data_IF_397108818394
#
_entry.id   IF_397108818394
#
_cell.length_a   1.000
_cell.length_b   1.000
_cell.length_c   1.000
_cell.angle_alpha   90.00
_cell.angle_beta   90.00
_cell.angle_gamma   90.00
#
_symmetry.space_group_name_H-M   'P 1'
#
loop_
_entity.id
_entity.type
_entity.pdbx_description
1 polymer ?
#
# COMPACT_ATOMS: atom_id res chain seq x y z
N UNK A 1 -15.87 -5.48 57.17
CA UNK A 1 -14.63 -6.74 57.33
C UNK A 1 -13.59 -6.50 56.72
N UNK A 2 -12.86 -5.63 56.81
CA UNK A 2 -11.16 -5.51 56.35
C UNK A 2 -10.69 -6.56 56.13
N UNK A 3 -10.12 -6.87 55.29
CA UNK A 3 -8.62 -7.52 54.88
C UNK A 3 -7.73 -6.55 53.50
N UNK A 4 -6.73 -5.86 54.41
CA UNK A 4 -5.97 -5.49 53.83
C UNK A 4 -4.24 -6.63 53.57
N UNK A 5 -3.73 -6.81 52.70
CA UNK A 5 -2.08 -7.64 52.92
C UNK A 5 -1.68 -6.79 51.59
N UNK A 6 -1.19 -5.88 51.91
CA UNK A 6 0.48 -5.61 52.14
C UNK A 6 1.53 -5.95 51.09
N UNK A 7 2.07 -5.60 50.38
CA UNK A 7 3.34 -5.49 49.75
C UNK A 7 4.59 -6.21 50.43
N UNK A 8 5.27 -7.18 49.65
CA UNK A 8 6.95 -6.11 50.20
C UNK A 8 8.02 -6.18 48.35
N UNK A 9 8.12 -4.90 48.30
CA UNK A 9 9.14 -4.24 47.50
C UNK A 9 10.72 -5.28 47.60
N UNK A 10 11.52 -5.49 46.70
CA UNK A 10 12.78 -5.93 47.13
C UNK A 10 13.86 -5.15 46.55
N UNK A 11 14.62 -4.71 47.36
CA UNK A 11 15.62 -3.28 47.10
C UNK A 11 16.99 -3.85 45.97
N UNK A 12 17.31 -2.65 45.46
CA UNK A 12 18.70 -2.91 44.73
C UNK A 12 19.93 -3.04 45.47
N UNK A 13 20.81 -3.64 44.56
CA UNK A 13 22.26 -3.80 45.09
C UNK A 13 23.31 -2.90 44.16
N UNK A 14 23.69 -2.21 44.34
CA UNK A 14 24.85 -1.28 43.72
C UNK A 14 26.13 -2.31 44.44
N UNK A 15 27.05 -2.23 43.78
CA UNK A 15 28.71 -2.84 43.63
C UNK A 15 29.47 -2.53 42.82
N UNK A 16 29.91 -1.57 42.47
CA UNK A 16 31.60 -0.68 42.34
C UNK A 16 32.50 -1.68 42.40
N UNK A 17 33.00 -0.82 41.22
CA UNK A 17 34.67 -0.82 41.16
C UNK A 17 35.95 -1.83 41.63
N UNK A 18 36.67 -2.04 40.74
CA UNK A 18 38.30 -2.09 40.92
C UNK A 18 38.74 -2.21 39.24
N UNK A 19 39.51 -0.40 39.98
CA UNK A 19 40.52 -0.40 38.74
C UNK A 19 42.25 -0.85 38.97
N UNK A 20 42.77 -1.04 38.34
CA UNK A 20 44.54 -1.95 38.15
C UNK A 20 44.87 -1.33 36.96
N UNK A 21 45.78 -0.34 37.08
CA UNK A 21 46.51 0.02 35.86
C UNK A 21 48.15 -0.67 36.34
N UNK A 22 48.84 -0.69 35.14
CA UNK A 22 50.41 -0.54 35.14
C UNK A 22 51.03 -0.42 33.88
N UNK A 23 51.69 0.90 34.07
CA UNK A 23 52.19 1.73 32.31
C UNK A 23 53.66 0.35 32.63
N UNK A 24 54.42 0.53 31.50
CA UNK A 24 55.48 -0.02 31.01
C UNK A 24 55.69 1.00 29.85
N UNK A 25 56.86 1.83 30.42
CA UNK A 25 57.85 2.69 29.36
C UNK A 25 58.99 1.64 28.67
N UNK A 26 58.75 1.95 27.36
CA UNK A 26 60.02 1.60 26.44
C UNK A 26 60.50 2.25 25.89
N UNK A 27 61.09 3.36 25.77
CA UNK A 27 61.96 4.06 25.21
C UNK A 27 63.05 3.62 24.03
N UNK A 28 62.91 3.72 22.34
CA UNK A 28 63.95 3.15 21.83
C UNK A 28 63.53 4.24 20.76
N UNK A 29 64.18 5.28 20.46
CA UNK A 29 64.93 5.96 18.98
C UNK A 29 65.39 4.83 18.33
N UNK A 30 65.13 5.23 16.93
CA UNK A 30 66.09 5.31 15.57
C UNK A 30 65.44 5.84 14.17
N UNK A 31 66.12 6.77 13.86
CA UNK A 31 65.29 7.68 12.67
C UNK A 31 65.47 5.97 11.32
N UNK A 32 64.51 6.42 10.69
CA UNK A 32 64.73 5.79 9.04
C UNK A 32 63.14 6.76 7.80
N UNK A 33 64.15 7.20 7.49
CA UNK A 33 62.92 7.85 6.33
C UNK A 33 62.11 7.30 5.68
N UNK A 34 60.90 7.88 5.13
CA UNK A 34 60.37 8.81 4.18
C UNK A 34 59.36 7.86 3.75
N UNK A 35 58.25 7.70 3.98
CA UNK A 35 56.89 7.19 3.15
C UNK A 35 55.86 7.04 4.02
N UNK A 36 55.10 8.33 2.82
CA UNK A 36 53.67 8.72 3.64
C UNK A 36 52.74 8.17 3.44
N UNK A 37 52.27 7.71 4.49
CA UNK A 37 50.99 6.66 4.77
C UNK A 37 49.82 7.40 3.83
N UNK A 38 49.88 6.80 2.61
CA UNK A 38 48.49 7.16 1.88
C UNK A 38 47.55 6.83 2.53
N UNK A 39 45.98 7.78 3.20
CA UNK A 39 45.15 7.79 3.96
C UNK A 39 44.17 6.90 3.52
N UNK A 40 44.01 5.83 3.30
CA UNK A 40 42.65 4.62 3.40
C UNK A 40 42.17 5.04 4.10
N UNK A 41 41.17 6.12 3.93
CA UNK A 41 39.83 6.69 4.66
C UNK A 41 39.02 5.29 4.30
N UNK A 42 39.19 4.82 5.33
CA UNK A 42 38.06 3.24 5.64
C UNK A 42 37.03 4.12 5.34
N UNK A 43 36.38 3.54 3.93
CA UNK A 43 35.06 3.90 3.80
C UNK A 43 33.81 2.91 4.88
N UNK A 44 33.21 3.43 6.02
CA UNK A 44 32.65 2.63 6.31
C UNK A 44 31.69 2.21 5.15
N UNK A 45 31.44 0.73 5.04
CA UNK A 45 29.96 0.30 4.18
C UNK A 45 29.21 1.21 4.57
N UNK A 46 28.62 2.17 3.87
CA UNK A 46 27.66 3.02 4.10
C UNK A 46 26.52 1.57 4.56
N UNK A 47 25.77 1.41 5.60
CA UNK A 47 24.26 1.05 5.61
C UNK A 47 23.51 0.74 4.87
N UNK A 48 23.30 -0.28 4.07
CA UNK A 48 22.44 -0.65 3.26
C UNK A 48 20.86 0.03 3.78
N UNK A 49 20.09 0.61 2.48
CA UNK A 49 19.41 1.52 2.63
C UNK A 49 17.89 0.24 2.69
N UNK A 50 17.29 0.14 3.54
CA UNK A 50 15.61 -0.81 3.48
C UNK A 50 14.69 0.27 3.92
N UNK A 51 13.72 -0.31 2.88
CA UNK A 51 12.69 0.72 2.38
C UNK A 51 11.45 -0.12 3.06
N UNK A 52 10.89 0.67 3.76
CA UNK A 52 9.16 0.26 4.33
C UNK A 52 8.43 0.77 3.38
N UNK A 53 7.65 -0.06 2.07
CA UNK A 53 6.51 0.22 1.46
C UNK A 53 5.17 -0.11 2.07
N UNK A 54 4.68 1.12 2.11
CA UNK A 54 3.11 0.87 2.28
C UNK A 54 2.36 1.24 0.85
N UNK A 55 1.37 -0.09 0.56
CA UNK A 55 1.19 -0.02 -0.48
C UNK A 55 -0.66 -0.61 -0.74
N UNK A 56 -1.81 0.17 -1.39
CA UNK A 56 -2.77 -0.66 -1.90
C UNK A 56 -2.85 -1.82 -2.11
N UNK A 57 -3.96 -2.45 -1.65
CA UNK A 57 -3.85 -4.30 -1.93
C UNK A 57 -3.78 -4.85 -3.53
N UNK A 58 -4.11 -3.90 -4.33
CA UNK A 58 -4.38 -4.14 -6.19
C UNK A 58 -2.39 -4.29 -6.19
N UNK A 59 -1.72 -3.59 -5.95
CA UNK A 59 -0.45 -3.33 -6.07
C UNK A 59 0.52 -4.67 -5.88
N UNK A 60 -0.59 -5.63 -5.13
CA UNK A 60 0.32 -6.94 -4.47
C UNK A 60 0.97 -7.49 -5.37
N UNK A 61 1.04 -7.76 -6.47
CA UNK A 61 1.41 -8.66 -7.48
C UNK A 61 2.15 -8.33 -8.20
N UNK A 62 2.51 -6.73 -9.03
CA UNK A 62 3.26 -5.85 -9.46
C UNK A 62 4.17 -5.93 -8.78
N UNK A 63 4.42 -5.33 -7.97
CA UNK A 63 5.12 -4.63 -6.70
C UNK A 63 6.41 -5.34 -6.27
N UNK A 64 6.46 -6.45 -6.01
CA UNK A 64 7.85 -7.21 -5.61
C UNK A 64 8.57 -7.41 -6.58
N UNK A 65 7.85 -7.31 -8.00
CA UNK A 65 8.69 -7.33 -9.31
C UNK A 65 9.45 -6.61 -9.27
N UNK A 66 8.54 -5.05 -9.58
CA UNK A 66 9.54 -4.03 -9.30
C UNK A 66 10.54 -3.70 -8.37
N UNK A 67 10.26 -4.08 -7.14
CA UNK A 67 11.58 -3.94 -6.26
C UNK A 67 12.40 -4.63 -6.21
N UNK A 68 11.69 -5.98 -6.90
CA UNK A 68 13.44 -6.61 -7.14
C UNK A 68 14.28 -5.88 -8.58
N UNK A 69 13.81 -5.24 -9.09
CA UNK A 69 14.47 -4.95 -10.44
C UNK A 69 15.18 -3.72 -9.71
N UNK A 70 14.74 -2.74 -8.78
CA UNK A 70 15.25 -1.97 -8.19
C UNK A 70 16.46 -2.32 -7.28
N UNK A 71 15.93 -2.82 -6.44
CA UNK A 71 16.70 -3.46 -5.66
C UNK A 71 18.32 -3.99 -6.19
N UNK A 72 18.20 -4.66 -7.60
CA UNK A 72 19.27 -5.35 -8.26
C UNK A 72 20.16 -4.11 -9.15
N UNK A 73 19.40 -3.35 -9.26
CA UNK A 73 20.19 -2.22 -10.19
C UNK A 73 20.79 -0.98 -8.70
N UNK A 74 20.37 -0.85 -7.74
CA UNK A 74 20.47 -0.12 -6.73
C UNK A 74 21.13 -0.60 -5.48
N UNK A 75 20.78 -2.01 -5.43
CA UNK A 75 20.90 -2.09 -3.62
C UNK A 75 20.31 -1.78 -2.59
N UNK A 76 18.98 -1.30 -2.97
CA UNK A 76 18.47 -0.75 -2.13
C UNK A 76 17.67 -2.12 -1.93
N UNK A 77 17.26 -2.36 -0.35
CA UNK A 77 16.63 -3.59 -0.05
C UNK A 77 15.04 -3.09 0.48
N UNK A 78 14.17 -3.94 0.61
CA UNK A 78 12.70 -3.46 1.15
C UNK A 78 12.37 -4.37 2.49
N UNK A 79 11.95 -3.75 3.21
CA UNK A 79 11.49 -4.30 3.95
C UNK A 79 9.55 -5.05 3.27
N UNK A 80 9.32 -6.09 4.29
CA UNK A 80 7.65 -6.60 3.65
C UNK A 80 6.48 -5.74 3.71
N UNK A 81 6.53 -5.77 2.51
CA UNK A 81 5.91 -4.20 2.04
C UNK A 81 4.37 -4.55 2.70
N UNK A 82 3.84 -3.77 3.19
CA UNK A 82 2.39 -3.65 3.37
C UNK A 82 1.46 -3.16 2.60
N UNK A 83 0.69 -4.73 2.29
CA UNK A 83 -0.57 -4.57 1.01
C UNK A 83 -1.83 -4.19 2.16
N UNK A 84 -2.55 -3.35 2.00
CA UNK A 84 -3.94 -3.27 2.49
C UNK A 84 -4.51 -2.00 1.57
N UNK A 85 -6.14 -2.16 2.60
CA UNK A 85 -6.80 -1.09 1.78
C UNK A 85 -6.33 0.11 1.60
N UNK A 86 -6.20 1.37 1.38
CA UNK A 86 -6.07 2.46 1.11
C UNK A 86 -5.94 3.20 2.55
N UNK A 87 -7.03 3.44 3.41
CA UNK A 87 -7.76 3.68 4.22
C UNK A 87 -6.93 3.56 5.29
N UNK A 88 -6.80 1.61 5.62
CA UNK A 88 -6.10 0.83 6.68
C UNK A 88 -4.95 1.52 6.56
N UNK A 89 -4.24 1.35 5.66
CA UNK A 89 -2.62 2.22 5.87
C UNK A 89 -2.50 3.63 6.60
N UNK A 90 -3.72 4.65 5.95
CA UNK A 90 -3.40 5.62 6.67
C UNK A 90 -3.38 5.47 7.93
N UNK A 91 -4.59 4.91 8.57
CA UNK A 91 -4.82 4.70 9.81
C UNK A 91 -3.88 3.93 10.77
N UNK A 92 -3.18 2.97 9.83
CA UNK A 92 -1.90 2.50 10.87
C UNK A 92 -0.50 3.35 10.44
N UNK A 93 -0.46 4.46 9.75
CA UNK A 93 0.38 5.91 10.07
C UNK A 93 0.05 6.38 10.92
N UNK A 94 -1.39 6.99 11.28
CA UNK A 94 -1.52 7.73 12.16
C UNK A 94 -1.29 7.10 13.51
N UNK A 95 -1.44 5.82 13.39
CA UNK A 95 -1.10 5.12 14.66
C UNK A 95 0.28 4.83 15.10
N UNK A 96 1.07 5.40 14.45
CA UNK A 96 2.65 5.48 14.12
C UNK A 96 3.21 4.73 14.07
N UNK A 97 2.98 3.88 12.93
CA UNK A 97 3.37 2.61 11.61
C UNK A 97 4.39 3.54 10.93
N UNK A 98 5.70 2.93 10.66
CA UNK A 98 6.72 3.96 9.67
C UNK A 98 6.56 2.94 8.56
N UNK A 99 6.54 4.24 7.48
CA UNK A 99 6.69 3.75 6.30
C UNK A 99 7.76 4.76 5.43
N UNK A 100 7.87 4.75 4.64
CA UNK A 100 9.27 5.20 3.83
C UNK A 100 8.26 5.82 2.59
N UNK A 101 7.56 5.35 2.10
CA UNK A 101 6.72 5.67 0.83
C UNK A 101 4.87 5.23 1.37
N UNK A 102 4.26 6.01 0.37
CA UNK A 102 2.50 5.38 0.79
C UNK A 102 2.30 5.38 -0.57
N UNK A 103 1.58 4.96 -0.97
CA UNK A 103 0.65 4.20 -2.83
C UNK A 103 -0.80 3.82 -2.49
N UNK A 104 -1.65 4.72 -2.74
CA UNK A 104 -2.65 5.04 -2.43
C UNK A 104 -3.35 4.84 -3.57
N UNK A 105 -4.84 3.72 -4.00
CA UNK A 105 -5.49 3.41 -4.61
C UNK A 105 -6.73 4.52 -5.29
N UNK A 106 -6.53 5.81 -4.56
CA UNK A 106 -7.46 7.10 -5.05
C UNK A 106 -6.30 8.10 -4.76
N UNK A 107 -6.71 9.44 -5.34
CA UNK A 107 -6.73 10.51 -4.88
C UNK A 107 -7.20 11.58 -3.48
N UNK A 108 -8.14 10.74 -3.48
CA UNK A 108 -9.18 11.48 -1.94
C UNK A 108 -8.01 10.97 -1.02
N UNK A 109 -7.83 9.31 -1.04
CA UNK A 109 -7.21 8.56 0.29
C UNK A 109 -5.84 9.16 0.64
N UNK A 110 -4.87 9.65 -0.71
CA UNK A 110 -3.94 10.53 -0.15
C UNK A 110 -3.73 12.24 -0.18
N UNK A 111 -5.23 12.54 -0.36
CA UNK A 111 -5.79 14.13 0.18
C UNK A 111 -5.34 14.04 2.10
N UNK A 112 -6.54 12.81 2.15
CA UNK A 112 -6.62 12.43 3.79
C UNK A 112 -4.87 12.18 4.18
N UNK A 113 -4.31 11.60 3.46
CA UNK A 113 -2.60 11.91 4.17
C UNK A 113 -1.95 13.14 3.90
N UNK A 114 -2.09 13.67 3.40
CA UNK A 114 -1.40 14.59 3.31
C UNK A 114 -2.14 15.77 4.14
N UNK A 115 -3.50 15.85 4.20
CA UNK A 115 -4.34 16.48 5.50
C UNK A 115 -4.00 15.98 6.70
N UNK A 116 -3.85 14.69 7.05
CA UNK A 116 -2.83 14.35 8.26
C UNK A 116 -1.57 14.33 8.55
N UNK A 117 -0.80 15.02 7.55
CA UNK A 117 0.80 14.88 7.89
C UNK A 117 1.59 13.73 7.46
N UNK A 118 0.88 12.75 7.16
CA UNK A 118 1.38 11.55 6.93
C UNK A 118 2.53 11.54 5.79
N UNK A 119 2.69 12.22 4.94
CA UNK A 119 3.33 12.60 3.46
C UNK A 119 3.66 13.66 3.23
N UNK A 120 5.04 13.50 3.01
CA UNK A 120 5.32 15.05 2.14
C UNK A 120 4.46 15.41 0.88
N UNK A 121 3.99 16.59 0.68
CA UNK A 121 2.79 16.54 -0.33
C UNK A 121 3.67 17.05 -1.65
N UNK A 122 5.13 17.47 -1.73
CA UNK A 122 5.40 17.64 -2.16
C UNK A 122 6.24 16.90 -2.83
N UNK A 123 5.98 15.97 -2.79
CA UNK A 123 7.07 14.71 -3.43
C UNK A 123 6.12 13.77 -3.86
N UNK A 124 4.30 14.16 -3.72
CA UNK A 124 3.53 13.47 -4.78
C UNK A 124 3.68 13.08 -6.11
N UNK A 125 3.41 12.39 -6.25
CA UNK A 125 3.17 11.64 -8.02
C UNK A 125 1.99 10.91 -8.16
N UNK A 126 0.90 11.28 -9.59
CA UNK A 126 -0.21 10.37 -9.73
C UNK A 126 1.03 9.63 -10.46
N UNK A 127 0.54 8.20 -10.38
CA UNK A 127 1.22 6.77 -10.75
C UNK A 127 0.89 6.33 -11.42
N UNK A 128 -0.09 5.96 -11.60
CA UNK A 128 -0.88 4.83 -12.35
C UNK A 128 -2.52 5.26 -12.63
N UNK A 129 -2.94 4.97 -13.71
CA UNK A 129 -4.70 4.80 -13.57
C UNK A 129 -4.84 3.77 -14.25
N UNK A 130 -6.27 3.07 -13.51
CA UNK A 130 -6.90 2.11 -13.72
C UNK A 130 -8.33 2.00 -14.18
N UNK A 131 -9.53 1.18 -14.22
CA UNK A 131 -10.29 0.97 -14.35
C UNK A 131 -11.71 0.01 -13.55
N UNK A 132 -12.32 0.63 -13.34
CA UNK A 132 -13.70 0.04 -12.49
C UNK A 132 -14.28 -0.92 -13.30
N UNK A 133 -14.26 -2.42 -13.03
CA UNK A 133 -15.11 -3.60 -13.85
C UNK A 133 -15.79 -4.02 -13.14
N UNK A 134 -16.94 -4.99 -13.41
CA UNK A 134 -17.61 -5.64 -12.97
C UNK A 134 -17.50 -7.02 -12.98
N UNK A 135 -17.07 -8.20 -12.26
CA UNK A 135 -16.20 -9.14 -12.54
C UNK A 135 -17.29 -10.50 -12.06
N UNK A 136 -17.58 -11.58 -12.87
CA UNK A 136 -17.71 -12.58 -12.91
C UNK A 136 -17.11 -13.89 -12.59
N UNK A 137 -17.46 -14.98 -12.37
CA UNK A 137 -16.67 -16.29 -11.80
C UNK A 137 -16.32 -16.61 -13.03
N UNK A 138 -15.51 -17.07 -13.70
CA UNK A 138 -14.61 -17.37 -14.90
C UNK A 138 -16.00 -18.34 -15.07
N UNK A 139 -16.03 -19.17 -16.42
CA UNK A 139 -17.58 -20.01 -16.81
C UNK A 139 -18.98 -19.22 -16.46
N UNK A 140 -19.03 -18.47 -15.89
CA UNK A 140 -20.14 -18.00 -15.66
C UNK A 140 -21.00 -17.92 -16.64
N UNK A 141 -22.30 -17.79 -16.71
CA UNK A 141 -23.58 -17.58 -17.62
C UNK A 141 -24.21 -16.31 -17.95
N UNK A 142 -23.53 -15.48 -16.58
CA UNK A 142 -23.98 -14.10 -16.46
C UNK A 142 -23.29 -13.02 -17.20
N UNK A 143 -24.47 -12.38 -17.74
CA UNK A 143 -24.46 -11.45 -18.94
C UNK A 143 -24.31 -10.48 -18.14
N UNK A 144 -23.29 -9.21 -18.37
CA UNK A 144 -23.78 -7.79 -18.16
C UNK A 144 -23.61 -7.11 -19.38
N UNK A 145 -24.30 -6.45 -20.20
CA UNK A 145 -23.68 -5.94 -21.16
C UNK A 145 -24.04 -3.86 -21.31
N UNK A 146 -24.51 -3.91 -19.73
CA UNK A 146 -24.33 -2.03 -19.14
C UNK A 146 -24.35 -2.72 -17.72
N UNK A 147 -24.00 -0.96 -17.33
CA UNK A 147 -24.13 -0.74 -15.41
C UNK A 147 -25.71 -0.97 -15.26
N UNK A 148 -26.44 -0.74 -16.04
CA UNK A 148 -28.02 -1.04 -15.25
C UNK A 148 -28.74 -2.81 -15.64
N UNK A 149 -27.85 -3.20 -15.71
CA UNK A 149 -28.12 -4.72 -15.72
C UNK A 149 -27.66 -5.25 -14.36
N UNK A 150 -26.97 -4.40 -13.17
CA UNK A 150 -26.34 -4.81 -12.50
C UNK A 150 -27.98 -4.92 -11.05
N UNK A 151 -28.94 -4.13 -11.97
CA UNK A 151 -30.06 -4.03 -11.34
C UNK A 151 -31.10 -5.65 -10.88
N UNK A 152 -31.07 -6.34 -12.14
CA UNK A 152 -31.43 -7.62 -12.50
C UNK A 152 -30.76 -8.75 -12.04
N UNK A 153 -29.26 -8.63 -11.62
CA UNK A 153 -28.58 -9.67 -11.39
C UNK A 153 -29.12 -10.47 -9.83
N UNK A 154 -29.64 -11.76 -9.82
CA UNK A 154 -29.55 -12.69 -8.87
C UNK A 154 -28.73 -12.83 -8.16
N UNK A 155 -28.87 -13.21 -6.63
CA UNK A 155 -27.93 -13.12 -5.99
C UNK A 155 -27.25 -11.75 -5.31
N UNK A 156 -25.94 -12.12 -4.61
CA UNK A 156 -24.82 -10.84 -4.24
C UNK A 156 -24.21 -10.30 -4.84
N UNK A 157 -23.60 -9.15 -4.73
CA UNK A 157 -22.71 -8.42 -5.20
C UNK A 157 -21.61 -7.55 -4.33
N UNK A 158 -20.58 -8.49 -4.79
CA UNK A 158 -19.45 -7.73 -3.78
C UNK A 158 -19.00 -6.66 -4.04
N UNK A 159 -18.92 -5.73 -2.98
CA UNK A 159 -18.11 -4.55 -3.10
C UNK A 159 -17.50 -4.04 -1.91
N UNK A 160 -16.33 -3.63 -2.27
CA UNK A 160 -15.46 -2.75 -1.04
C UNK A 160 -16.14 -1.58 0.18
N UNK A 161 -15.57 -2.22 0.92
CA UNK A 161 -16.43 -1.22 1.81
C UNK A 161 -15.92 0.82 1.61
N UNK A 162 -16.59 1.14 1.55
CA UNK A 162 -16.06 2.52 0.80
C UNK A 162 -15.54 3.51 1.82
N UNK A 163 -15.91 3.24 3.01
CA UNK A 163 -14.60 4.11 3.92
C UNK A 163 -13.46 3.70 3.46
N UNK A 164 -13.02 2.95 3.36
CA UNK A 164 -11.57 1.87 3.42
C UNK A 164 -11.10 1.83 2.21
N UNK A 165 -12.01 1.18 1.39
CA UNK A 165 -11.38 0.35 0.40
C UNK A 165 -12.08 1.44 -1.04
N UNK A 166 -10.95 2.39 -1.76
CA UNK A 166 -11.50 2.71 -2.84
C UNK A 166 -12.18 2.31 -4.03
N UNK A 167 -11.62 1.15 -3.96
CA UNK A 167 -12.65 0.57 -5.34
C UNK A 167 -14.04 0.53 -4.84
N UNK A 168 -14.65 -0.08 -3.47
CA UNK A 168 -16.06 0.30 -3.26
C UNK A 168 -16.74 1.70 -3.28
N UNK A 169 -15.84 3.16 -3.33
CA UNK A 169 -16.05 4.26 -2.94
C UNK A 169 -16.42 4.49 -4.77
N UNK A 170 -15.89 3.86 -5.26
CA UNK A 170 -15.70 3.81 -6.94
C UNK A 170 -16.81 3.31 -7.46
N UNK A 171 -17.41 1.86 -7.05
CA UNK A 171 -18.26 1.18 -6.97
C UNK A 171 -19.74 1.85 -6.73
N UNK A 172 -19.56 2.67 -5.56
CA UNK A 172 -20.67 3.36 -4.95
C UNK A 172 -21.15 4.40 -5.78
N UNK A 173 -20.15 5.46 -6.33
CA UNK A 173 -20.21 6.53 -7.98
C UNK A 173 -20.97 5.97 -8.92
N UNK A 174 -20.59 4.40 -8.94
CA UNK A 174 -21.04 3.89 -10.46
C UNK A 174 -22.68 3.49 -10.02
N UNK A 175 -22.96 3.06 -9.16
CA UNK A 175 -24.32 2.55 -8.60
C UNK A 175 -25.29 3.65 -8.12
N UNK A 176 -24.53 4.68 -7.57
CA UNK A 176 -25.51 6.24 -7.92
C UNK A 176 -26.29 6.81 -9.34
N UNK A 177 -25.32 6.25 -9.96
CA UNK A 177 -25.58 7.03 -11.60
C UNK A 177 -26.93 5.91 -11.62
N UNK A 178 -27.26 4.59 -11.47
CA UNK A 178 -28.18 4.10 -11.80
C UNK A 178 -29.05 4.10 -10.80
N UNK A 179 -28.66 4.38 -10.00
CA UNK A 179 -30.27 5.03 -8.93
C UNK A 179 -29.80 3.79 -7.45
N UNK A 180 -28.74 2.89 -7.19
CA UNK A 180 -28.88 1.64 -6.53
C UNK A 180 -27.91 2.28 -5.34
N UNK A 181 -27.75 3.48 -5.28
CA UNK A 181 -26.96 4.25 -4.04
C UNK A 181 -27.15 5.66 -4.05
N UNK A 182 -27.40 5.92 -3.03
CA UNK A 182 -27.92 7.66 -2.78
C UNK A 182 -26.73 8.55 -2.93
N UNK A 183 -25.54 8.50 -2.66
CA UNK A 183 -24.61 9.48 -2.53
C UNK A 183 -23.50 9.43 -3.62
N UNK A 184 -23.86 11.01 -4.40
CA UNK A 184 -22.41 10.96 -4.99
C UNK A 184 -20.99 10.76 -5.17
N UNK A 185 -20.65 11.03 -3.70
CA UNK A 185 -19.44 10.84 -3.64
C UNK A 185 -18.71 9.83 -3.07
N UNK A 186 -20.04 8.08 -3.21
CA UNK A 186 -19.63 6.82 -3.15
C UNK A 186 -19.42 6.66 -1.50
N UNK A 187 -19.39 7.28 -0.50
CA UNK A 187 -18.95 7.35 0.92
C UNK A 187 -20.19 7.87 1.71
N UNK A 188 -20.98 8.44 1.12
CA UNK A 188 -21.63 9.50 1.90
C UNK A 188 -23.31 9.37 1.34
N UNK A 189 -23.89 8.32 1.36
CA UNK A 189 -24.99 7.57 0.70
C UNK A 189 -25.38 6.16 1.56
N UNK A 190 -26.67 5.78 1.12
CA UNK A 190 -26.92 4.72 1.34
C UNK A 190 -27.56 3.43 -0.18
N UNK A 191 -27.03 1.99 0.30
CA UNK A 191 -27.93 1.62 -1.11
C UNK A 191 -29.41 1.70 -0.62
N UNK A 192 -30.02 1.38 -2.03
CA UNK A 192 -31.44 1.16 -1.75
C UNK A 192 -31.65 -0.09 -1.19
N UNK A 193 -33.35 0.02 -0.58
CA UNK A 193 -33.74 -1.38 0.76
C UNK A 193 -34.19 -2.33 -0.47
N UNK A 194 -33.88 -2.44 -1.94
CA UNK A 194 -33.81 -3.57 -2.22
C UNK A 194 -32.60 -4.38 -2.69
N UNK A 195 -31.39 -3.03 -2.73
CA UNK A 195 -30.30 -3.54 -2.87
C UNK A 195 -29.42 -3.88 -2.12
N UNK A 196 -29.86 -2.74 -0.73
CA UNK A 196 -28.86 -3.24 0.23
C UNK A 196 -28.79 -4.79 0.61
N UNK A 197 -29.88 -5.83 0.79
CA UNK A 197 -29.72 -6.88 1.05
C UNK A 197 -28.88 -7.77 0.19
N UNK A 198 -28.44 -7.87 -0.86
CA UNK A 198 -27.64 -8.30 -1.92
C UNK A 198 -26.09 -7.75 -2.05
N UNK A 199 -25.91 -7.11 -1.24
CA UNK A 199 -24.70 -6.29 -1.25
C UNK A 199 -23.69 -6.93 -0.01
N UNK A 200 -22.47 -7.68 -0.53
CA UNK A 200 -21.54 -8.57 0.49
C UNK A 200 -20.17 -7.46 0.34
N UNK A 201 -20.49 -6.51 1.37
CA UNK A 201 -18.98 -5.96 1.85
C UNK A 201 -17.75 -6.44 2.06
N UNK A 202 -16.81 -6.51 1.64
CA UNK A 202 -15.26 -6.83 1.13
C UNK A 202 -14.28 -5.58 1.97
N UNK A 203 -13.20 -6.04 3.25
CA UNK A 203 -12.70 -5.12 3.58
C UNK A 203 -11.60 -4.99 2.58
N UNK A 204 -10.94 -5.18 1.60
CA UNK A 204 -10.02 -4.84 0.64
C UNK A 204 -10.94 -5.33 -0.78
N UNK A 205 -10.36 -4.78 -2.09
CA UNK A 205 -10.56 -5.67 -3.29
C UNK A 205 -10.38 -6.84 -3.80
N UNK A 206 -9.08 -7.36 -2.69
CA UNK A 206 -8.76 -8.92 -3.16
C UNK A 206 -9.83 -9.91 -2.54
N UNK A 207 -10.43 -9.15 -1.60
CA UNK A 207 -12.05 -10.12 -0.92
C UNK A 207 -12.72 -9.83 -1.53
N UNK A 208 -13.42 -8.98 -2.65
CA UNK A 208 -14.28 -8.98 -3.13
C UNK A 208 -14.40 -9.79 -3.97
N UNK A 209 -13.06 -9.98 -5.20
CA UNK A 209 -13.08 -10.78 -5.70
C UNK A 209 -12.76 -11.87 -5.08
N UNK A 210 -12.46 -12.48 -4.27
CA UNK A 210 -12.70 -13.93 -3.54
C UNK A 210 -14.25 -13.98 -3.54
N UNK A 211 -14.83 -13.46 -2.96
CA UNK A 211 -16.27 -14.09 -3.25
C UNK A 211 -17.16 -14.21 -4.05
N UNK A 212 -16.42 -13.51 -5.60
CA UNK A 212 -16.76 -13.68 -6.96
C UNK A 212 -15.96 -14.87 -7.20
N UNK A 213 -15.01 -15.63 -7.08
CA UNK A 213 -14.26 -16.51 -7.86
C UNK A 213 -14.86 -18.03 -6.74
N UNK A 214 -15.30 -17.78 -5.30
CA UNK A 214 -15.55 -18.94 -4.97
C UNK A 214 -17.05 -18.73 -4.47
N UNK A 215 -17.81 -17.87 -5.20
CA UNK A 215 -19.58 -17.75 -5.39
C UNK A 215 -20.02 -17.69 -4.39
N UNK A 216 -19.54 -16.76 -3.54
CA UNK A 216 -20.26 -15.97 -2.35
C UNK A 216 -21.08 -15.08 -2.81
N UNK A 217 -20.84 -14.19 -3.97
CA UNK A 217 -21.04 -13.34 -4.56
C UNK A 217 -21.28 -13.91 -5.95
N UNK A 218 -22.12 -13.23 -6.77
CA UNK A 218 -22.92 -13.36 -8.44
C UNK A 218 -21.92 -12.49 -8.95
N UNK A 219 -21.41 -11.46 -8.80
CA UNK A 219 -20.31 -10.15 -9.46
C UNK A 219 -19.71 -9.38 -7.85
N UNK A 220 -18.69 -8.98 -9.30
CA UNK A 220 -18.27 -7.91 -8.00
C UNK A 220 -17.85 -6.91 -8.93
N UNK A 221 -17.24 -5.81 -7.90
CA UNK A 221 -17.17 -4.73 -8.39
C UNK A 221 -15.08 -4.63 -7.95
N UNK A 222 -14.57 -4.71 -8.96
CA UNK A 222 -12.74 -4.24 -8.97
C UNK A 222 -11.82 -3.59 -9.89
N UNK A 223 -10.90 -3.78 -9.51
CA UNK A 223 -10.27 -3.29 -11.07
C UNK A 223 -9.91 -3.82 -11.97
N UNK A 224 -9.74 -3.34 -13.32
CA UNK A 224 -8.98 -4.30 -13.82
C UNK A 224 -7.90 -5.01 -14.25
N UNK A 225 -6.81 -4.60 -13.27
CA UNK A 225 -5.59 -5.03 -12.63
C UNK A 225 -6.21 -6.20 -11.85
N UNK A 226 -7.03 -6.18 -10.85
CA UNK A 226 -7.33 -7.38 -10.65
C UNK A 226 -7.28 -8.50 -11.39
N UNK A 227 -7.92 -8.64 -12.46
CA UNK A 227 -8.18 -10.14 -13.32
C UNK A 227 -6.74 -10.53 -13.65
N UNK A 228 -5.66 -10.06 -13.46
CA UNK A 228 -4.58 -10.47 -13.81
C UNK A 228 -3.97 -11.10 -12.32
N UNK A 229 -4.35 -11.09 -11.16
CA UNK A 229 -3.94 -10.99 -9.64
C UNK A 229 -4.79 -12.16 -9.27
N UNK A 230 -6.26 -12.55 -9.40
CA UNK A 230 -6.78 -13.57 -8.80
C UNK A 230 -7.32 -14.33 -9.85
N UNK A 231 -7.17 -16.02 -10.08
CA UNK A 231 -7.68 -16.69 -10.70
C UNK A 231 -9.31 -17.15 -10.02
N UNK A 232 -10.25 -17.81 -11.25
CA UNK A 232 -11.46 -17.79 -11.34
C UNK A 232 -12.26 -16.50 -11.38
N UNK A 233 -11.87 -15.71 -11.92
CA UNK A 233 -12.60 -14.50 -12.39
C UNK A 233 -12.45 -13.96 -13.46
N UNK A 234 -13.38 -13.41 -13.84
CA UNK A 234 -13.36 -13.11 -15.60
C UNK A 234 -14.46 -11.55 -15.83
N UNK A 235 -13.91 -10.29 -16.24
CA UNK A 235 -14.44 -9.10 -16.98
C UNK A 235 -15.67 -9.66 -17.79
N UNK A 236 -16.71 -9.38 -16.77
CA UNK A 236 -17.81 -9.24 -17.39
C UNK A 236 -18.32 -7.74 -18.44
N UNK A 237 -18.14 -6.48 -17.51
CA UNK A 237 -18.25 -5.44 -18.23
C UNK A 237 -17.09 -4.00 -17.57
N UNK A 238 -16.67 -3.22 -18.34
CA UNK A 238 -16.14 -2.04 -18.13
C UNK A 238 -17.42 -0.91 -17.35
N UNK A 239 -17.17 -0.37 -16.41
CA UNK A 239 -17.69 0.91 -16.09
C UNK A 239 -17.34 2.00 -16.91
N UNK A 240 -18.68 2.73 -17.37
CA UNK A 240 -18.53 4.09 -17.88
C UNK A 240 -17.24 4.70 -17.35
N UNK A 241 -16.64 5.52 -17.65
CA UNK A 241 -15.41 6.63 -16.92
C UNK A 241 -16.31 7.84 -16.33
N UNK A 242 -17.54 8.06 -16.90
CA UNK A 242 -18.54 9.05 -16.78
C UNK A 242 -19.03 8.75 -15.36
N UNK A 243 -19.26 6.93 -14.93
CA UNK A 243 -19.76 6.78 -14.12
C UNK A 243 -19.33 7.15 -12.37
N UNK A 244 -18.13 7.16 -12.46
CA UNK A 244 -17.28 7.31 -11.36
C UNK A 244 -15.95 8.14 -11.57
N UNK A 245 -15.68 9.20 -10.76
CA UNK A 245 -14.08 9.57 -10.88
C UNK A 245 -13.06 9.15 -11.27
N UNK A 246 -12.00 9.54 -11.77
CA UNK A 246 -11.06 8.64 -12.58
C UNK A 246 -10.15 8.21 -11.66
N UNK A 247 -9.73 6.84 -11.47
CA UNK A 247 -9.35 5.91 -10.83
C UNK A 247 -7.28 6.18 -10.95
N UNK A 248 -6.92 6.65 -10.14
CA UNK A 248 -5.12 7.36 -10.04
C UNK A 248 -4.91 6.90 -8.46
N UNK A 249 -3.63 6.29 -9.16
CA UNK A 249 -2.79 5.35 -7.53
C UNK A 249 -1.65 6.78 -7.86
N UNK A 250 -2.26 8.10 -6.65
CA UNK A 250 -1.09 8.49 -6.45
C UNK A 250 0.04 7.69 -5.27
N UNK A 251 1.61 8.17 -5.14
CA UNK A 251 2.51 8.19 -4.45
C UNK A 251 3.22 9.10 -3.83
N UNK A 252 3.55 8.89 -2.69
CA UNK A 252 4.01 9.98 -1.94
C UNK A 252 5.24 9.60 -0.90
N UNK A 253 6.23 10.50 -0.55
CA UNK A 253 7.32 9.83 0.44
C UNK A 253 6.70 10.16 1.62
N UNK A 254 6.70 9.14 3.03
CA UNK A 254 6.31 9.35 4.20
C UNK A 254 6.58 10.80 4.94
N UNK A 255 6.16 11.54 5.31
CA UNK A 255 6.87 12.46 6.27
C UNK A 255 7.55 12.06 7.35
N UNK A 256 7.50 10.89 7.92
CA UNK A 256 8.40 10.45 8.84
C UNK A 256 8.96 9.33 7.89
N UNK A 257 9.86 9.42 7.31
CA UNK A 257 10.45 8.58 6.05
C UNK A 257 12.12 9.00 6.93
N UNK A 258 12.87 7.90 7.20
CA UNK A 258 14.26 7.97 7.59
C UNK A 258 15.37 8.05 6.14
N UNK A 259 14.31 7.49 5.10
CA UNK A 259 15.18 7.07 3.83
C UNK A 259 14.48 8.14 2.84
N UNK A 260 14.16 9.31 2.69
CA UNK A 260 12.92 10.12 1.96
C UNK A 260 13.61 10.38 0.72
N UNK A 261 14.85 10.34 0.17
CA UNK A 261 15.83 10.74 -0.55
C UNK A 261 15.71 9.37 -1.52
N UNK A 262 16.09 8.18 -0.85
CA UNK A 262 16.03 6.89 -1.39
C UNK A 262 14.52 6.50 -1.73
N UNK A 263 13.61 6.65 -0.78
CA UNK A 263 11.91 6.39 -0.98
C UNK A 263 11.27 7.63 -2.49
N UNK A 264 11.56 8.41 -2.87
CA UNK A 264 11.65 9.35 -3.78
C UNK A 264 12.17 9.01 -5.47
N UNK A 265 13.27 8.53 -5.30
CA UNK A 265 14.36 8.27 -5.99
C UNK A 265 13.44 6.31 -6.35
N UNK A 266 12.70 5.79 -5.99
CA UNK A 266 12.06 4.82 -5.52
C UNK A 266 11.00 5.10 -6.49
N UNK A 267 9.85 6.25 -5.84
CA UNK A 267 8.42 6.55 -6.46
C UNK A 267 8.66 6.73 -8.30
N UNK A 268 10.06 7.81 -8.46
CA UNK A 268 10.30 7.94 -9.66
C UNK A 268 11.06 6.95 -10.59
N UNK A 269 11.64 5.48 -10.10
CA UNK A 269 12.21 4.39 -10.84
C UNK A 269 10.39 3.67 -11.19
N UNK A 270 9.80 3.98 -10.17
CA UNK A 270 8.52 3.12 -10.61
C UNK A 270 7.51 3.70 -12.05
N UNK A 271 7.89 4.94 -12.24
CA UNK A 271 7.15 6.14 -13.84
C UNK A 271 8.42 5.55 -14.64
N UNK A 272 9.55 5.98 -14.60
CA UNK A 272 10.34 6.30 -15.67
C UNK A 272 11.32 5.34 -15.69
N UNK A 273 11.59 3.97 -14.94
CA UNK A 273 12.03 2.93 -15.82
C UNK A 273 11.51 1.92 -16.57
N UNK A 274 11.95 1.72 -17.61
CA UNK A 274 11.84 1.01 -18.80
C UNK A 274 11.03 -0.37 -18.54
N UNK A 275 11.77 -1.19 -17.35
CA UNK A 275 11.91 -2.62 -17.00
C UNK A 275 10.41 -2.06 -16.42
N UNK A 276 10.39 -1.03 -14.83
CA UNK A 276 9.46 -1.39 -14.33
C UNK A 276 8.10 -1.13 -14.96
N UNK A 277 8.54 -0.66 -16.13
CA UNK A 277 6.73 0.48 -17.22
C UNK A 277 5.99 -1.10 -17.04
N UNK A 278 7.60 -2.01 -17.94
CA UNK A 278 6.50 -3.25 -18.34
C UNK A 278 6.48 -4.69 -17.58
N UNK A 279 6.41 -4.27 -16.30
CA UNK A 279 6.05 -4.72 -14.92
C UNK A 279 4.65 -4.43 -14.60
N UNK A 280 4.34 -3.23 -14.45
CA UNK A 280 3.26 -2.50 -14.35
C UNK A 280 2.08 -2.79 -15.56
N UNK A 281 2.52 -3.05 -16.70
CA UNK A 281 1.65 -2.80 -18.13
C UNK A 281 1.37 -4.69 -18.00
N UNK A 282 2.26 -5.45 -17.32
CA UNK A 282 1.82 -6.82 -17.41
C UNK A 282 0.87 -7.16 -16.26
N UNK A 283 0.92 -6.56 -15.23
CA UNK A 283 -0.41 -6.54 -14.72
C UNK A 283 -1.76 -5.61 -15.03
N UNK A 284 -1.92 -5.04 -15.81
CA UNK A 284 -2.70 -4.50 -16.17
C UNK A 284 -2.97 -2.73 -15.61
N UNK A 285 -2.06 -1.86 -15.01
CA UNK A 285 -1.82 -0.62 -14.63
C UNK A 285 -1.17 0.02 -15.84
N UNK A 286 -2.02 1.06 -15.98
CA UNK A 286 -1.33 2.15 -17.23
C UNK A 286 -0.79 3.42 -16.44
N UNK A 287 -0.05 3.95 -17.02
CA UNK A 287 1.05 5.16 -16.33
C UNK A 287 -0.15 6.07 -16.50
N UNK A 288 0.11 7.08 -15.63
CA UNK A 288 -0.53 8.50 -15.67
C UNK A 288 0.27 9.66 -16.70
N UNK A 289 -0.41 10.00 -17.70
CA UNK A 289 -0.38 10.85 -18.65
C UNK A 289 0.01 12.29 -18.62
#
# INVERSE_FOLDING_TARGET
MEKTLNTPARAVSRRSLVAFGLTALFAGTLAGCGAKPADTAGSTPAKAVELQIFAANSLEKAMPEVQALYTEKTGVTFADTQFKASGDLIEQMRAGAQADALITASKGTMDDAVAGGLVDEATRLDMFVNDLVVVKAEGSEVEIASLEDVKNIEGKVAIGDAVTVPAGKYANQALNTIGLYTGAAGDDGVYTPEFAGRVALADKVGTAAKYVSTGDATIGFVYSSDIFRYDGIEQAFVCPEDSHKPIVYPGAVSASSGHAAAAADFLDFCLNDAEAQKVWAKYGFELFA
#
